data_IF_916101854276
#
_entry.id   IF_916101854276
#
_cell.length_a   1.000
_cell.length_b   1.000
_cell.length_c   1.000
_cell.angle_alpha   90.00
_cell.angle_beta   90.00
_cell.angle_gamma   90.00
#
_symmetry.space_group_name_H-M   'P 1'
#
loop_
_entity.id
_entity.type
_entity.pdbx_description
1 polymer ?
#
# COMPACT_ATOMS: atom_id res chain seq x y z
N UNK A 1 70.42 -22.34 39.04
CA UNK A 1 70.20 -23.47 38.66
C UNK A 1 69.28 -24.44 39.13
N UNK A 2 67.76 -24.09 37.70
CA UNK A 2 66.20 -24.91 37.81
C UNK A 2 65.60 -24.84 36.45
N UNK A 3 65.24 -25.53 36.01
CA UNK A 3 65.21 -25.50 34.64
C UNK A 3 63.63 -25.58 34.89
N UNK A 4 62.89 -24.87 34.14
CA UNK A 4 61.24 -25.12 34.20
C UNK A 4 61.08 -24.60 32.58
N UNK A 5 60.64 -25.90 31.37
CA UNK A 5 60.03 -26.14 30.21
C UNK A 5 58.58 -25.32 30.42
N UNK A 6 57.50 -25.70 29.31
CA UNK A 6 56.76 -25.15 28.80
C UNK A 6 55.04 -25.67 29.49
N UNK A 7 54.45 -24.08 29.50
CA UNK A 7 52.82 -24.82 29.47
C UNK A 7 51.83 -24.53 28.49
N UNK A 8 51.86 -25.68 27.94
CA UNK A 8 50.63 -25.72 26.95
C UNK A 8 49.47 -24.78 27.02
N UNK A 9 49.26 -24.29 26.19
CA UNK A 9 47.42 -23.32 26.06
C UNK A 9 46.54 -24.49 26.14
N UNK A 10 45.23 -24.43 26.98
CA UNK A 10 44.24 -25.25 26.87
C UNK A 10 43.15 -25.16 25.70
N UNK A 11 42.73 -26.40 25.33
CA UNK A 11 41.96 -26.69 24.06
C UNK A 11 40.83 -25.95 24.55
N UNK A 12 40.19 -25.40 23.16
CA UNK A 12 39.09 -24.03 23.07
C UNK A 12 38.26 -24.86 23.27
N UNK A 13 37.10 -23.31 23.68
CA UNK A 13 36.23 -23.41 24.08
C UNK A 13 35.12 -23.32 22.67
N UNK A 14 34.27 -23.93 22.18
CA UNK A 14 33.29 -23.91 21.50
C UNK A 14 32.12 -22.69 21.61
N UNK A 15 32.52 -22.10 21.14
CA UNK A 15 31.04 -20.95 21.53
C UNK A 15 29.76 -21.22 20.44
N UNK A 16 28.90 -21.65 20.92
CA UNK A 16 27.56 -22.16 20.54
C UNK A 16 26.82 -20.66 20.33
N UNK A 17 26.90 -20.66 18.52
CA UNK A 17 26.48 -19.36 18.14
C UNK A 17 24.95 -19.49 17.74
N UNK A 18 23.84 -19.94 18.31
CA UNK A 18 22.64 -20.11 18.21
C UNK A 18 22.39 -19.35 19.14
N UNK A 19 22.67 -18.02 19.04
CA UNK A 19 21.98 -16.29 19.41
C UNK A 19 20.73 -16.46 18.92
N UNK A 20 19.29 -16.55 19.68
CA UNK A 20 18.30 -16.38 19.05
C UNK A 20 18.40 -15.44 17.90
N UNK A 21 17.49 -15.42 17.22
CA UNK A 21 17.76 -14.39 15.69
C UNK A 21 17.30 -13.19 16.39
N UNK A 22 18.10 -12.26 16.09
CA UNK A 22 17.08 -11.04 16.46
C UNK A 22 15.89 -10.48 15.84
N UNK A 23 14.81 -10.00 16.64
CA UNK A 23 14.34 -9.41 16.64
C UNK A 23 14.59 -8.33 15.60
N UNK A 24 13.65 -7.90 14.21
CA UNK A 24 13.71 -6.81 13.28
C UNK A 24 13.47 -5.85 13.81
N UNK A 25 14.17 -5.32 14.82
CA UNK A 25 13.98 -3.94 15.42
C UNK A 25 14.60 -2.76 14.37
N UNK A 26 13.37 -2.92 13.50
CA UNK A 26 13.66 -1.06 12.33
C UNK A 26 13.65 0.11 13.33
N UNK A 27 14.70 0.70 13.28
CA UNK A 27 15.11 1.93 14.23
C UNK A 27 13.54 2.56 15.14
N UNK A 28 13.64 2.98 16.06
CA UNK A 28 12.29 3.38 16.92
C UNK A 28 12.10 4.53 16.04
N UNK A 29 10.97 4.48 15.25
CA UNK A 29 10.24 5.71 14.80
C UNK A 29 9.98 5.39 13.01
N UNK A 30 10.37 4.84 12.20
CA UNK A 30 10.01 3.94 10.99
C UNK A 30 9.24 3.23 10.35
N UNK A 31 8.46 3.47 9.43
CA UNK A 31 7.79 1.80 8.77
C UNK A 31 9.03 1.04 8.48
N UNK A 32 8.61 -0.28 8.08
CA UNK A 32 9.50 -1.17 7.72
C UNK A 32 9.84 -0.45 6.25
N UNK A 33 11.22 -1.21 5.36
CA UNK A 33 10.78 -1.06 4.01
C UNK A 33 10.08 -1.59 3.58
N UNK A 34 9.78 -2.90 3.50
CA UNK A 34 8.53 -3.13 2.68
C UNK A 34 7.26 -2.30 3.05
N UNK A 35 6.87 -2.23 3.85
CA UNK A 35 5.77 -1.12 4.07
C UNK A 35 6.02 0.31 3.52
N UNK A 36 6.94 0.72 3.33
CA UNK A 36 7.40 1.57 2.44
C UNK A 36 7.26 1.15 0.82
N UNK A 37 7.30 0.62 0.53
CA UNK A 37 7.61 -0.04 -0.88
C UNK A 37 6.26 0.16 -1.37
N UNK A 38 5.16 -0.80 -0.43
CA UNK A 38 3.83 -0.65 -1.17
C UNK A 38 3.07 0.22 -0.55
N UNK A 39 3.27 1.00 -0.02
CA UNK A 39 2.79 2.66 0.35
C UNK A 39 3.21 3.03 -1.35
N UNK A 40 4.76 3.51 -1.07
CA UNK A 40 4.85 4.39 -2.58
C UNK A 40 4.14 3.41 -3.56
N UNK A 41 4.34 1.94 -4.32
CA UNK A 41 3.92 1.42 -5.05
C UNK A 41 2.36 1.67 -5.48
N UNK A 42 1.57 1.63 -4.13
CA UNK A 42 0.11 2.15 -4.72
C UNK A 42 -0.11 3.55 -4.86
N UNK A 43 0.61 4.06 -3.92
CA UNK A 43 0.90 5.70 -4.59
C UNK A 43 1.18 5.97 -6.14
N UNK A 44 1.99 5.49 -6.59
CA UNK A 44 2.51 5.19 -8.04
C UNK A 44 1.04 4.81 -8.63
N UNK A 45 0.65 3.90 -8.78
CA UNK A 45 -0.44 3.08 -8.96
C UNK A 45 -1.69 4.24 -9.17
N UNK A 46 -2.15 4.46 -7.83
CA UNK A 46 -3.08 5.40 -7.89
C UNK A 46 -2.85 7.10 -8.73
N UNK A 47 -1.97 7.25 -8.69
CA UNK A 47 -1.69 8.30 -8.85
C UNK A 47 -1.86 8.47 -10.98
N UNK A 48 -1.40 7.05 -11.27
CA UNK A 48 -1.51 6.26 -12.74
C UNK A 48 -3.18 6.57 -12.91
N UNK A 49 -3.86 5.53 -11.95
CA UNK A 49 -5.17 5.31 -11.94
C UNK A 49 -6.02 6.13 -12.43
N UNK A 50 -5.75 7.30 -11.70
CA UNK A 50 -6.48 8.46 -11.91
C UNK A 50 -6.57 9.55 -13.03
N UNK A 51 -5.24 9.29 -13.25
CA UNK A 51 -4.64 10.02 -15.13
C UNK A 51 -5.73 9.15 -15.77
N UNK A 52 -5.73 8.13 -16.03
CA UNK A 52 -6.45 7.14 -16.92
C UNK A 52 -7.58 7.30 -17.21
N UNK A 53 -8.51 7.46 -15.58
CA UNK A 53 -9.87 7.40 -15.66
C UNK A 53 -10.66 8.85 -16.31
N UNK A 54 -9.40 10.27 -15.94
CA UNK A 54 -9.60 10.92 -16.52
C UNK A 54 -9.94 10.81 -17.79
N UNK A 55 -8.58 10.32 -18.52
CA UNK A 55 -8.52 10.11 -19.96
C UNK A 55 -9.77 9.83 -20.90
N UNK A 56 -9.89 8.64 -19.85
CA UNK A 56 -11.21 7.84 -20.37
C UNK A 56 -12.60 8.33 -20.13
N UNK A 57 -12.46 9.02 -18.97
CA UNK A 57 -14.15 9.64 -18.90
C UNK A 57 -14.07 10.92 -20.23
N UNK A 58 -13.18 11.61 -20.68
CA UNK A 58 -13.62 12.66 -21.92
C UNK A 58 -13.78 11.90 -22.81
N UNK A 59 -13.03 10.85 -23.16
CA UNK A 59 -13.59 10.14 -24.70
C UNK A 59 -13.96 8.47 -24.37
N UNK A 60 -14.85 8.50 -23.55
CA UNK A 60 -15.88 7.13 -23.24
C UNK A 60 -15.56 6.16 -24.20
N UNK A 61 -16.13 6.78 -25.40
CA UNK A 61 -16.51 5.90 -26.73
C UNK A 61 -15.34 5.49 -27.79
N UNK A 62 -14.20 6.30 -27.72
CA UNK A 62 -12.72 6.08 -28.21
C UNK A 62 -12.01 4.59 -28.25
N UNK A 63 -12.89 4.05 -29.47
CA UNK A 63 -11.63 2.64 -29.27
C UNK A 63 -10.38 2.78 -29.22
N UNK A 64 -9.85 3.89 -29.54
CA UNK A 64 -8.04 3.89 -29.41
C UNK A 64 -8.15 3.53 -27.65
N UNK A 65 -8.87 3.76 -27.12
CA UNK A 65 -8.71 4.07 -25.72
C UNK A 65 -8.79 2.70 -25.02
N UNK A 66 -9.18 1.45 -25.81
CA UNK A 66 -9.35 0.24 -25.07
C UNK A 66 -8.30 -0.16 -24.11
N UNK A 67 -7.17 -0.48 -24.71
CA UNK A 67 -5.72 -0.90 -23.92
C UNK A 67 -5.84 -0.09 -22.85
N UNK A 68 -5.95 1.17 -22.30
CA UNK A 68 -6.03 2.25 -21.43
C UNK A 68 -7.15 1.87 -20.70
N UNK A 69 -8.43 1.58 -21.18
CA UNK A 69 -9.59 0.69 -19.90
C UNK A 69 -8.83 -0.74 -19.58
N UNK A 70 -8.00 -1.56 -20.10
CA UNK A 70 -7.73 -2.55 -19.56
C UNK A 70 -6.31 -2.59 -18.68
N UNK A 71 -5.44 -1.55 -18.84
CA UNK A 71 -4.44 -1.15 -17.83
C UNK A 71 -5.28 -0.35 -16.66
N UNK A 72 -6.24 0.72 -16.48
CA UNK A 72 -6.86 0.72 -15.74
C UNK A 72 -7.64 0.14 -14.44
N UNK A 73 -8.23 -1.29 -15.07
CA UNK A 73 -8.38 -2.30 -14.60
C UNK A 73 -7.30 -3.49 -13.94
N UNK A 74 -6.69 -3.64 -14.95
CA UNK A 74 -5.22 -4.15 -14.63
C UNK A 74 -4.59 -3.85 -12.96
N UNK A 75 -4.43 -2.29 -13.16
CA UNK A 75 -3.47 -1.88 -12.19
C UNK A 75 -4.62 -1.42 -10.31
N UNK A 76 -6.23 -1.64 -11.11
CA UNK A 76 -7.02 -1.62 -10.40
C UNK A 76 -6.92 -2.60 -9.47
N UNK A 77 -6.87 -3.93 -10.24
CA UNK A 77 -7.11 -5.73 -9.25
C UNK A 77 -5.34 -5.31 -8.67
N UNK A 78 -4.24 -4.49 -9.13
CA UNK A 78 -2.76 -4.82 -8.23
C UNK A 78 -2.89 -3.82 -7.21
N UNK A 79 -3.64 -3.00 -7.35
CA UNK A 79 -3.89 -2.49 -5.48
C UNK A 79 -4.77 -2.81 -5.01
N UNK A 80 -5.94 -3.27 -5.05
CA UNK A 80 -6.53 -4.54 -4.00
C UNK A 80 -5.63 -5.46 -4.23
N UNK A 81 -5.11 -6.45 -4.63
CA UNK A 81 -4.07 -7.41 -3.88
C UNK A 81 -2.54 -7.08 -3.07
N UNK A 82 -2.33 -5.22 -3.52
CA UNK A 82 -1.24 -4.80 -2.70
C UNK A 82 -1.87 -4.64 -1.62
N UNK A 83 -3.07 -3.62 -1.05
CA UNK A 83 -3.93 -3.31 -0.45
C UNK A 83 -4.12 -4.61 0.97
N UNK A 84 -4.24 -5.26 0.42
CA UNK A 84 -4.53 -6.99 1.27
C UNK A 84 -3.85 -7.22 1.50
N UNK A 85 -2.45 -7.25 0.66
CA UNK A 85 -0.79 -7.76 1.75
C UNK A 85 -0.88 -7.12 2.43
N UNK A 86 -0.77 -5.65 2.21
CA UNK A 86 -0.42 -4.18 3.50
C UNK A 86 -1.64 -4.50 4.95
N UNK A 87 -2.60 -5.24 4.51
CA UNK A 87 -3.45 -5.40 6.02
C UNK A 87 -2.87 -6.28 6.74
N UNK A 88 -2.51 -7.87 6.12
CA UNK A 88 -1.56 -9.26 6.50
C UNK A 88 -0.15 -8.32 7.28
N UNK A 89 0.25 -7.35 6.33
CA UNK A 89 1.55 -7.04 7.10
C UNK A 89 1.75 -6.59 7.82
N UNK A 90 0.56 -5.34 8.28
CA UNK A 90 0.41 -4.55 9.07
C UNK A 90 -0.19 -5.08 10.46
N UNK A 91 -0.97 -6.33 10.56
CA UNK A 91 -0.90 -7.49 11.28
C UNK A 91 0.48 -7.68 12.04
N UNK A 92 1.40 -8.64 10.98
CA UNK A 92 2.53 -9.02 11.59
C UNK A 92 3.79 -7.52 12.17
N UNK A 93 3.52 -6.76 11.97
CA UNK A 93 4.11 -5.35 12.15
C UNK A 93 3.58 -4.11 11.94
N UNK A 94 3.40 -4.11 13.36
CA UNK A 94 2.87 -2.79 13.53
C UNK A 94 3.25 -1.77 13.55
N UNK A 95 2.75 -0.54 13.82
CA UNK A 95 3.11 0.55 13.03
C UNK A 95 4.32 1.60 13.97
N UNK A 96 5.00 2.39 14.09
CA UNK A 96 5.61 2.74 14.80
C UNK A 96 4.55 3.70 16.10
N UNK A 97 4.87 4.22 17.30
CA UNK A 97 3.95 4.39 18.07
C UNK A 97 3.80 5.86 17.47
N UNK A 98 2.84 6.73 18.08
CA UNK A 98 2.15 8.10 17.65
C UNK A 98 3.92 9.07 18.22
N UNK A 99 3.95 9.91 17.33
CA UNK A 99 5.34 11.04 17.53
C UNK A 99 5.08 11.79 19.32
N UNK A 100 5.95 11.84 19.90
CA UNK A 100 5.96 12.98 21.20
C UNK A 100 5.17 14.07 21.03
N UNK A 101 4.51 14.39 21.61
CA UNK A 101 3.55 15.67 21.72
C UNK A 101 2.18 15.66 21.06
N UNK A 102 2.05 14.53 19.66
CA UNK A 102 1.04 14.85 18.87
C UNK A 102 -0.09 14.42 19.35
N UNK A 103 -1.02 15.65 19.37
CA UNK A 103 -2.60 16.10 19.79
C UNK A 103 -3.26 14.55 19.47
N UNK A 104 -3.80 14.31 20.65
CA UNK A 104 -4.46 13.61 20.34
C UNK A 104 -6.04 13.32 19.11
N UNK A 105 -6.11 14.70 18.91
CA UNK A 105 -7.43 14.51 17.29
C UNK A 105 -6.89 14.75 16.06
N UNK A 106 -5.11 14.87 16.36
CA UNK A 106 -4.59 14.19 14.75
C UNK A 106 -4.14 12.99 14.71
N UNK A 107 -3.55 12.49 15.89
CA UNK A 107 -3.89 10.93 16.10
C UNK A 107 -4.94 10.36 15.49
N UNK A 108 -5.92 10.70 16.12
CA UNK A 108 -7.43 9.93 15.67
C UNK A 108 -7.70 10.54 14.14
N UNK A 109 -7.30 11.47 13.66
CA UNK A 109 -8.21 11.94 12.36
C UNK A 109 -6.93 11.10 11.29
N UNK A 110 -5.92 11.08 11.59
CA UNK A 110 -5.31 10.25 10.82
C UNK A 110 -5.62 8.23 10.92
N UNK A 111 -5.93 8.02 12.02
CA UNK A 111 -6.29 6.46 12.03
C UNK A 111 -7.78 6.96 11.45
N UNK A 112 -8.74 7.24 11.36
CA UNK A 112 -10.22 7.74 10.66
C UNK A 112 -9.33 7.68 9.16
N UNK A 113 -8.87 8.45 8.77
CA UNK A 113 -8.54 8.93 7.07
C UNK A 113 -8.20 7.74 6.71
N UNK A 114 -6.64 6.89 7.18
CA UNK A 114 -6.65 5.33 7.15
C UNK A 114 -7.37 4.37 7.30
N UNK A 115 -8.45 4.36 7.73
CA UNK A 115 -9.51 3.21 7.96
C UNK A 115 -10.24 3.34 6.62
N UNK A 116 -10.49 4.60 5.92
CA UNK A 116 -11.28 5.13 5.12
C UNK A 116 -10.67 4.77 3.87
N UNK A 117 -9.62 5.09 3.89
CA UNK A 117 -8.58 4.52 2.70
C UNK A 117 -8.28 3.43 2.19
N UNK A 118 -8.11 2.35 3.64
CA UNK A 118 -7.89 0.61 3.82
C UNK A 118 -9.43 0.33 3.09
N UNK A 119 -10.49 0.93 3.29
CA UNK A 119 -11.79 0.22 2.85
C UNK A 119 -12.28 0.76 1.95
N UNK A 120 -11.58 1.83 1.39
CA UNK A 120 -12.36 2.72 -0.14
C UNK A 120 -11.15 1.86 -1.59
N UNK A 121 -9.76 1.78 -0.93
CA UNK A 121 -9.23 1.06 -1.75
C UNK A 121 -9.05 -0.31 -1.67
N UNK A 122 -10.23 -1.21 -1.26
CA UNK A 122 -10.56 -2.31 -1.34
C UNK A 122 -12.03 -2.35 -2.00
N UNK A 123 -13.05 -1.43 -1.46
CA UNK A 123 -14.38 -1.25 -2.49
C UNK A 123 -14.03 -0.78 -3.38
N UNK A 124 -13.13 0.17 -4.11
CA UNK A 124 -13.65 0.62 -5.26
C UNK A 124 -13.40 -0.25 -6.17
N UNK A 125 -11.97 -0.99 -6.42
CA UNK A 125 -11.46 -1.71 -7.34
C UNK A 125 -12.09 -3.27 -7.30
N UNK A 126 -13.03 -3.60 -6.18
CA UNK A 126 -13.97 -4.74 -6.31
C UNK A 126 -14.89 -4.49 -6.98
N UNK A 127 -15.85 -3.37 -6.56
CA UNK A 127 -16.87 -3.09 -6.87
C UNK A 127 -16.71 -2.90 -8.81
N UNK A 128 -15.50 -2.14 -8.95
CA UNK A 128 -15.11 -2.05 -10.53
C UNK A 128 -14.81 -3.10 -11.02
N UNK A 129 -14.16 -4.22 -10.79
CA UNK A 129 -13.89 -5.65 -11.08
C UNK A 129 -15.60 -6.53 -11.15
N UNK A 130 -16.61 -5.97 -10.40
CA UNK A 130 -18.25 -6.57 -10.80
C UNK A 130 -18.04 -5.81 -11.60
N UNK A 131 -18.60 -4.59 -11.97
CA UNK A 131 -19.13 -4.19 -13.13
C UNK A 131 -18.56 -4.47 -13.97
N UNK A 132 -17.02 -5.08 -14.33
CA UNK A 132 -16.52 -5.22 -15.52
C UNK A 132 -16.86 -6.83 -15.75
N UNK A 133 -17.25 -7.91 -15.85
CA UNK A 133 -17.55 -8.89 -15.26
C UNK A 133 -19.10 -8.97 -15.66
N UNK A 134 -19.76 -8.56 -15.00
CA UNK A 134 -21.29 -8.30 -15.06
C UNK A 134 -21.36 -7.73 -16.06
N UNK A 135 -20.81 -6.88 -16.83
CA UNK A 135 -21.09 -5.74 -18.04
C UNK A 135 -20.75 -7.35 -19.26
N UNK A 136 -19.85 -7.89 -18.67
CA UNK A 136 -19.20 -9.36 -19.81
C UNK A 136 -17.90 -8.83 -20.42
N UNK A 137 -17.59 -8.10 -19.68
CA UNK A 137 -15.97 -7.71 -20.08
C UNK A 137 -15.06 -7.93 -19.10
N UNK A 138 -14.85 -9.07 -18.79
CA UNK A 138 -13.99 -9.54 -17.27
C UNK A 138 -12.49 -8.55 -18.15
N UNK A 139 -11.63 -8.64 -17.06
CA UNK A 139 -10.28 -7.73 -16.91
C UNK A 139 -9.46 -8.40 -17.69
N UNK A 140 -8.61 -8.31 -18.36
CA UNK A 140 -7.12 -8.67 -19.18
C UNK A 140 -5.85 -8.30 -18.77
N UNK A 141 -5.27 -8.98 -17.60
CA UNK A 141 -4.07 -8.62 -17.06
C UNK A 141 -3.42 -8.28 -18.18
N UNK A 142 -2.68 -6.67 -18.08
CA UNK A 142 -1.50 -6.43 -18.88
C UNK A 142 -1.97 -6.56 -20.69
N UNK A 143 -3.16 -6.44 -20.34
CA UNK A 143 -4.17 -6.99 -22.13
C UNK A 143 -3.71 -8.59 -22.70
N UNK A 144 -3.25 -8.91 -21.86
CA UNK A 144 -2.58 -10.18 -22.61
C UNK A 144 -3.37 -11.17 -21.84
N UNK A 145 -3.67 -11.71 -20.30
CA UNK A 145 -4.03 -12.94 -19.57
C UNK A 145 -5.62 -12.67 -19.16
N UNK A 146 -6.43 -13.53 -19.69
CA UNK A 146 -7.80 -13.26 -19.05
C UNK A 146 -8.41 -13.53 -17.71
N UNK A 147 -8.63 -12.40 -16.95
CA UNK A 147 -9.30 -13.02 -15.40
C UNK A 147 -10.70 -13.73 -15.88
N UNK A 148 -10.76 -14.84 -14.89
CA UNK A 148 -12.15 -15.45 -14.46
C UNK A 148 -13.35 -14.31 -14.27
N UNK A 149 -14.35 -15.02 -15.18
CA UNK A 149 -15.46 -13.74 -14.45
C UNK A 149 -16.19 -14.52 -13.36
N UNK A 150 -16.04 -13.96 -12.22
CA UNK A 150 -16.83 -14.53 -11.17
C UNK A 150 -18.39 -13.98 -11.15
N UNK A 151 -18.44 -13.21 -11.61
CA UNK A 151 -19.82 -12.77 -12.03
C UNK A 151 -20.11 -13.12 -13.56
N UNK A 152 -21.53 -13.22 -14.22
CA UNK A 152 -22.11 -14.02 -14.96
C UNK A 152 -23.08 -12.37 -15.51
N UNK A 153 -22.71 -12.36 -16.33
CA UNK A 153 -23.39 -11.06 -17.50
C UNK A 153 -25.05 -10.72 -17.01
N UNK A 154 -24.99 -9.36 -16.09
CA UNK A 154 -26.43 -8.86 -15.68
C UNK A 154 -26.85 -7.70 -15.54
N UNK A 155 -27.40 -6.73 -16.25
CA UNK A 155 -27.69 -5.34 -16.42
C UNK A 155 -27.93 -4.91 -14.84
N UNK A 156 -28.58 -5.59 -13.87
CA UNK A 156 -28.73 -4.95 -12.44
C UNK A 156 -27.74 -5.06 -12.10
N UNK A 157 -26.82 -5.64 -11.53
CA UNK A 157 -25.66 -5.88 -11.37
C UNK A 157 -24.77 -5.22 -12.11
N UNK A 158 -24.70 -5.28 -12.96
CA UNK A 158 -23.72 -4.24 -13.56
C UNK A 158 -23.80 -2.58 -12.96
N UNK A 159 -25.02 -2.18 -13.51
CA UNK A 159 -25.46 -0.84 -12.58
C UNK A 159 -25.30 -0.47 -11.73
N UNK A 160 -25.50 -1.75 -10.74
CA UNK A 160 -25.40 -1.50 -9.20
C UNK A 160 -24.18 -1.13 -9.10
N UNK A 161 -23.11 -2.27 -9.62
CA UNK A 161 -21.30 -1.96 -9.60
C UNK A 161 -20.75 -0.86 -10.04
N UNK A 162 -21.35 -0.21 -11.26
CA UNK A 162 -20.86 1.10 -11.63
C UNK A 162 -20.85 1.98 -11.03
N UNK A 163 -22.65 1.97 -10.79
CA UNK A 163 -22.62 3.18 -9.53
C UNK A 163 -21.93 3.46 -8.62
N UNK A 164 -21.41 2.36 -7.81
CA UNK A 164 -20.96 2.15 -6.44
C UNK A 164 -19.38 2.44 -6.67
N UNK A 165 -18.65 1.78 -8.01
CA UNK A 165 -17.71 2.50 -8.45
C UNK A 165 -16.91 3.91 -8.72
N UNK A 166 -18.20 4.72 -9.55
CA UNK A 166 -17.83 5.91 -9.78
C UNK A 166 -18.62 6.96 -8.83
N UNK A 167 -19.04 6.75 -7.68
CA UNK A 167 -19.33 7.56 -6.33
C UNK A 167 -17.65 7.50 -5.62
N UNK A 168 -17.75 6.00 -5.68
CA UNK A 168 -16.46 6.40 -4.87
C UNK A 168 -15.48 6.85 -5.08
N UNK A 169 -15.22 7.18 -6.52
CA UNK A 169 -14.41 7.85 -7.22
C UNK A 169 -13.81 9.66 -6.32
N UNK A 170 -15.16 10.06 -5.62
CA UNK A 170 -15.47 11.44 -5.40
C UNK A 170 -14.33 11.48 -4.07
N UNK A 171 -15.08 10.02 -3.04
CA UNK A 171 -14.53 9.87 -1.81
C UNK A 171 -12.62 9.48 -1.91
N UNK A 172 -12.55 8.92 -3.00
CA UNK A 172 -10.93 8.99 -2.76
C UNK A 172 -9.85 10.26 -2.92
N UNK A 173 -10.81 10.90 -3.99
CA UNK A 173 -10.18 12.36 -4.42
C UNK A 173 -10.25 13.29 -3.40
N UNK A 174 -11.19 12.88 -2.37
CA UNK A 174 -11.60 13.63 -0.30
C UNK A 174 -10.83 13.02 -0.02
N UNK A 175 -10.10 12.05 0.02
CA UNK A 175 -9.51 11.56 0.89
C UNK A 175 -7.69 11.69 0.61
N UNK A 176 -7.48 12.14 -0.46
CA UNK A 176 -5.97 11.57 -1.03
C UNK A 176 -6.00 13.44 -0.91
N UNK A 177 -7.03 14.59 -1.27
CA UNK A 177 -6.54 15.91 -1.04
C UNK A 177 -6.34 15.66 0.71
N UNK A 178 -7.33 15.13 1.64
CA UNK A 178 -7.15 15.38 3.00
C UNK A 178 -5.61 14.98 3.23
N UNK A 179 -5.35 13.34 2.79
CA UNK A 179 -4.26 13.00 3.14
C UNK A 179 -2.57 13.63 2.87
N UNK A 180 -2.61 14.30 1.59
CA UNK A 180 -1.88 15.33 1.26
C UNK A 180 -1.72 16.53 1.84
N UNK A 181 -2.90 17.33 2.57
CA UNK A 181 -2.64 17.85 3.09
C UNK A 181 -2.73 18.25 4.67
N UNK A 182 -2.64 16.89 5.47
CA UNK A 182 -1.89 16.32 6.86
C UNK A 182 -0.74 16.65 6.78
N UNK A 183 -0.07 15.71 5.24
CA UNK A 183 1.25 15.38 5.44
C UNK A 183 1.95 17.00 4.86
N UNK A 184 1.15 18.05 4.14
CA UNK A 184 1.72 19.15 4.07
C UNK A 184 1.80 20.48 5.87
N UNK A 185 0.28 19.86 5.89
CA UNK A 185 0.71 20.47 7.63
C UNK A 185 1.73 20.13 8.66
N UNK A 186 1.78 18.40 8.40
CA UNK A 186 3.13 17.90 9.59
C UNK A 186 4.48 18.76 8.90
N UNK A 187 4.77 18.71 7.68
CA UNK A 187 6.10 18.93 6.79
C UNK A 187 6.24 20.82 7.47
N UNK A 188 4.99 21.64 7.26
CA UNK A 188 5.30 23.22 7.49
C UNK A 188 5.10 24.15 8.24
N UNK A 189 3.81 23.01 8.88
CA UNK A 189 3.58 24.18 10.63
C UNK A 189 3.70 22.94 11.67
N UNK A 190 3.86 22.29 11.81
CA UNK A 190 4.10 20.84 12.77
C UNK A 190 6.02 20.91 12.83
N UNK A 191 5.97 20.44 11.73
CA UNK A 191 7.49 20.61 11.29
C UNK A 191 8.19 19.46 12.38
N UNK A 192 7.27 18.35 11.59
CA UNK A 192 7.59 17.22 12.54
C UNK A 192 8.57 15.98 11.64
N UNK A 193 9.05 14.99 12.03
CA UNK A 193 9.42 13.95 11.35
C UNK A 193 8.27 13.16 10.79
N UNK A 194 7.15 13.50 10.34
CA UNK A 194 6.47 12.26 10.07
C UNK A 194 6.47 11.44 8.58
N UNK A 195 7.04 12.80 7.72
CA UNK A 195 7.44 12.42 6.43
C UNK A 195 8.80 11.24 6.46
N UNK A 196 9.59 11.43 7.26
CA UNK A 196 10.81 10.48 7.03
C UNK A 196 10.70 9.06 7.61
N UNK A 197 9.34 9.06 8.26
CA UNK A 197 8.96 7.72 8.47
C UNK A 197 8.38 6.59 7.23
N UNK A 198 8.06 7.26 6.47
CA UNK A 198 7.75 7.09 5.14
C UNK A 198 9.15 6.78 3.64
N UNK A 199 10.36 7.20 4.36
CA UNK A 199 11.26 7.44 3.64
C UNK A 199 12.40 6.39 3.76
N UNK A 200 12.85 5.97 2.97
CA UNK A 200 14.16 5.13 3.02
C UNK A 200 15.08 5.42 4.15
N UNK A 201 15.78 5.01 4.40
CA UNK A 201 17.50 5.30 5.24
C UNK A 201 18.12 5.38 3.93
N UNK A 202 18.67 6.57 4.74
CA UNK A 202 20.21 7.30 3.15
C UNK A 202 21.00 6.13 3.39
N UNK A 203 20.87 5.57 2.22
CA UNK A 203 23.00 4.67 2.22
C UNK A 203 24.25 5.56 2.57
N UNK A 204 24.47 5.05 3.54
CA UNK A 204 25.91 5.99 4.38
C UNK A 204 27.00 5.43 3.50
#
# INVERSE_FOLDING_TARGET
>A
MSLKLPIAPSVGEVTDTSGPAAPIVTRPGRYSGMHQLMHWGTAVMMFVIIVLGWIMHVQPDSVALLPLWEWHKTLGLFVLVVTAFRLVWRLKAPPPPPLPGQPRWDHRLAQCTYAVFFATLIWMPATGYVFSTAGGYPPKLFNILQTPALFGKSPKIEALAQWLHLSSQWLIYGLILLHLAGVLYHVVIVRDRTLDRMLPEPLD
#
